data_IF_883871082272
#
_entry.id   IF_883871082272
#
_cell.length_a   1.000
_cell.length_b   1.000
_cell.length_c   1.000
_cell.angle_alpha   90.00
_cell.angle_beta   90.00
_cell.angle_gamma   90.00
#
_symmetry.space_group_name_H-M   'P 1'
#
loop_
_entity.id
_entity.type
_entity.pdbx_description
1 polymer ?
#
# COMPACT_ATOMS: atom_id res chain seq x y z
N UNK A 1 6.56 -26.36 -1.04
CA UNK A 1 6.37 -25.12 0.66
C UNK A 1 6.81 -23.97 -0.01
N UNK A 2 7.92 -23.61 -0.45
CA UNK A 2 8.49 -22.26 -0.44
C UNK A 2 7.12 -21.43 -1.17
N UNK A 3 6.67 -21.87 -2.45
CA UNK A 3 5.57 -21.19 -2.99
C UNK A 3 4.62 -20.61 -2.23
N UNK A 4 4.62 -21.48 -1.30
CA UNK A 4 2.72 -21.58 -0.85
C UNK A 4 2.99 -20.15 0.21
N UNK A 5 4.36 -20.40 1.12
CA UNK A 5 4.56 -18.98 1.65
C UNK A 5 4.72 -17.58 1.21
N UNK A 6 5.60 -17.63 -0.46
CA UNK A 6 5.38 -16.92 -1.33
C UNK A 6 3.74 -16.15 -1.49
N UNK A 7 2.92 -17.07 -1.84
CA UNK A 7 1.43 -16.99 -1.48
C UNK A 7 0.93 -16.45 -0.72
N UNK A 8 0.74 -17.06 0.39
CA UNK A 8 0.68 -15.87 1.77
C UNK A 8 1.21 -14.53 1.84
N UNK A 9 2.18 -14.58 1.75
CA UNK A 9 3.30 -13.26 2.21
C UNK A 9 2.86 -12.31 0.83
N UNK A 10 2.04 -12.56 -0.42
CA UNK A 10 1.84 -11.95 -1.51
C UNK A 10 2.71 -11.18 -2.11
N UNK A 11 4.18 -11.55 -2.38
CA UNK A 11 5.00 -11.23 -2.48
C UNK A 11 5.59 -10.17 -3.87
N UNK A 12 4.41 -10.57 -4.66
CA UNK A 12 4.25 -9.61 -5.79
C UNK A 12 3.86 -8.24 -5.65
N UNK A 13 2.97 -7.84 -4.04
CA UNK A 13 2.89 -6.54 -4.19
C UNK A 13 4.28 -5.82 -3.32
N UNK A 14 5.36 -6.78 -2.64
CA UNK A 14 6.06 -6.33 -1.91
C UNK A 14 6.88 -5.27 -2.26
N UNK A 15 7.18 -4.75 -3.28
CA UNK A 15 7.94 -3.56 -4.11
C UNK A 15 7.30 -2.57 -3.73
N UNK A 16 6.04 -2.93 -3.46
CA UNK A 16 4.99 -1.31 -3.32
C UNK A 16 5.05 -0.79 -1.88
N UNK A 17 5.40 -1.57 -1.11
CA UNK A 17 5.80 -1.31 0.33
C UNK A 17 6.94 -0.52 0.41
N UNK A 18 8.23 -0.77 -0.71
CA UNK A 18 9.60 -0.37 -0.72
C UNK A 18 9.52 1.03 -1.14
N UNK A 19 8.43 1.23 -2.05
CA UNK A 19 8.14 2.36 -2.96
C UNK A 19 7.55 3.83 -1.46
N UNK A 20 6.83 2.88 -0.82
CA UNK A 20 6.26 3.91 -0.11
C UNK A 20 6.72 4.33 1.20
N UNK A 21 7.57 3.21 1.51
CA UNK A 21 9.10 3.08 2.81
C UNK A 21 9.55 4.40 2.28
N UNK A 22 10.48 3.91 0.63
CA UNK A 22 11.14 5.00 0.38
C UNK A 22 10.52 6.19 0.15
N UNK A 23 9.38 6.42 -0.11
CA UNK A 23 8.70 8.13 -0.22
C UNK A 23 8.25 8.83 1.01
N UNK A 24 7.98 8.19 1.68
CA UNK A 24 7.72 8.99 2.91
C UNK A 24 9.53 9.06 3.76
N UNK A 25 10.63 8.09 3.36
CA UNK A 25 11.79 8.99 3.74
C UNK A 25 12.20 10.01 3.02
N UNK A 26 12.14 9.64 1.83
CA UNK A 26 12.53 11.14 1.42
C UNK A 26 11.57 12.63 1.24
N UNK A 27 10.30 12.43 1.28
CA UNK A 27 9.26 13.54 1.84
C UNK A 27 9.83 14.05 3.07
N UNK A 28 9.91 13.17 3.52
CA UNK A 28 10.91 13.71 5.20
C UNK A 28 11.99 14.49 5.32
N UNK A 29 12.79 14.23 4.00
CA UNK A 29 14.37 14.73 3.43
C UNK A 29 15.46 14.00 3.84
N UNK A 30 14.80 12.59 4.24
CA UNK A 30 15.93 11.34 3.95
C UNK A 30 17.31 11.62 2.85
N UNK A 31 18.37 11.10 3.43
CA UNK A 31 19.11 10.74 2.13
C UNK A 31 19.26 9.09 1.54
N UNK A 32 18.62 9.26 0.58
CA UNK A 32 18.84 7.22 -0.31
C UNK A 32 19.96 6.48 0.71
N UNK A 33 21.45 7.30 0.83
CA UNK A 33 22.12 6.57 1.38
C UNK A 33 22.42 6.25 2.72
N UNK A 34 21.43 7.06 3.77
CA UNK A 34 21.49 6.65 4.69
C UNK A 34 21.14 4.77 5.38
N UNK A 35 22.07 4.39 6.11
CA UNK A 35 21.65 2.86 6.51
C UNK A 35 20.91 2.64 7.14
N UNK A 36 20.02 3.61 8.03
CA UNK A 36 18.67 3.33 8.76
C UNK A 36 17.39 3.26 7.59
N UNK A 37 17.57 3.99 6.45
CA UNK A 37 16.68 3.38 5.51
C UNK A 37 16.78 1.57 5.25
N UNK A 38 17.35 1.30 5.02
CA UNK A 38 17.80 -0.66 4.85
C UNK A 38 17.10 -1.28 5.76
N UNK A 39 17.09 -0.43 7.24
CA UNK A 39 16.63 -1.24 8.23
C UNK A 39 15.03 -1.08 8.18
N UNK A 40 14.42 0.05 7.72
CA UNK A 40 13.35 0.42 7.97
C UNK A 40 12.30 0.02 6.53
N UNK A 41 13.04 -0.57 5.57
CA UNK A 41 12.68 -1.06 4.71
C UNK A 41 12.58 -2.89 4.80
N UNK A 42 13.51 -3.42 5.47
CA UNK A 42 13.37 -4.50 5.83
C UNK A 42 11.80 -4.36 7.23
N UNK A 43 11.91 -3.49 7.75
CA UNK A 43 10.97 -3.34 8.87
C UNK A 43 9.15 -3.60 8.07
N UNK A 44 9.63 -2.63 7.34
CA UNK A 44 8.45 -2.83 6.25
C UNK A 44 7.66 -3.76 5.60
N UNK A 45 9.41 -4.37 4.93
CA UNK A 45 8.88 -5.57 4.39
C UNK A 45 8.25 -6.89 5.51
N UNK A 46 9.03 -6.98 6.60
CA UNK A 46 8.41 -8.16 7.79
C UNK A 46 6.91 -7.59 7.93
N UNK A 47 6.62 -6.38 8.22
CA UNK A 47 5.43 -5.90 8.71
C UNK A 47 4.10 -5.76 7.51
N UNK A 48 4.76 -5.75 6.68
CA UNK A 48 3.73 -5.99 5.36
C UNK A 48 3.21 -7.83 5.12
N UNK A 49 4.68 -8.43 5.36
CA UNK A 49 4.76 -9.77 4.84
C UNK A 49 3.93 -10.51 6.10
N UNK A 50 4.18 -10.46 7.14
CA UNK A 50 3.26 -10.67 8.53
C UNK A 50 1.95 -10.44 8.31
N UNK A 51 1.54 -9.29 8.35
CA UNK A 51 0.17 -9.03 8.17
C UNK A 51 -0.27 -9.82 7.24
N UNK A 52 -0.33 -9.74 5.94
CA UNK A 52 -0.43 -10.74 4.41
C UNK A 52 -0.67 -12.66 5.13
N UNK A 53 0.27 -12.94 5.75
CA UNK A 53 -0.16 -14.49 6.51
C UNK A 53 -1.31 -14.35 7.76
N UNK A 54 -0.99 -13.37 8.42
CA UNK A 54 -2.18 -13.06 9.40
C UNK A 54 -3.53 -13.22 8.95
N UNK A 55 -3.64 -12.31 8.17
CA UNK A 55 -5.13 -11.85 7.33
C UNK A 55 -5.34 -13.39 6.89
N UNK A 56 -4.87 -13.95 5.82
CA UNK A 56 -5.06 -15.37 5.66
C UNK A 56 -5.18 -16.62 6.57
N UNK A 57 -4.77 -16.45 8.36
CA UNK A 57 -5.05 -17.26 8.68
C UNK A 57 -6.30 -17.26 9.30
N UNK A 58 -6.64 -15.40 9.83
CA UNK A 58 -7.76 -15.14 10.09
C UNK A 58 -8.64 -15.38 9.41
N UNK A 59 -8.40 -15.67 8.16
CA UNK A 59 -9.69 -15.79 7.39
C UNK A 59 -10.28 -17.20 6.92
N UNK A 60 -9.11 -18.52 7.83
CA UNK A 60 -8.94 -19.67 7.74
C UNK A 60 -10.74 -20.48 7.16
N UNK A 61 -11.42 -20.01 8.21
CA UNK A 61 -12.99 -20.63 8.88
C UNK A 61 -13.89 -20.32 7.50
N UNK A 62 -13.45 -19.29 6.50
CA UNK A 62 -14.28 -18.45 5.24
C UNK A 62 -13.73 -19.37 4.38
N UNK A 63 -12.43 -19.21 4.22
CA UNK A 63 -11.55 -19.81 3.14
C UNK A 63 -11.81 -21.39 3.14
N UNK A 64 -12.01 -21.98 3.98
CA UNK A 64 -12.51 -23.79 3.91
C UNK A 64 -13.81 -23.75 3.14
N UNK A 65 -14.67 -22.66 3.33
CA UNK A 65 -16.18 -23.06 2.21
C UNK A 65 -15.81 -22.24 1.19
N UNK A 66 -15.21 -21.48 0.84
CA UNK A 66 -15.20 -20.71 -0.41
C UNK A 66 -13.95 -20.59 -1.10
N UNK A 67 -12.45 -20.91 -0.89
CA UNK A 67 -11.25 -20.21 -1.56
C UNK A 67 -10.26 -22.11 -1.07
N UNK A 68 -10.97 -23.08 -1.30
CA UNK A 68 -10.03 -24.29 -0.45
C UNK A 68 -8.59 -24.44 -1.66
N UNK A 69 -8.68 -23.80 -2.16
CA UNK A 69 -7.09 -23.65 -3.11
C UNK A 69 -6.20 -22.93 -2.18
N UNK A 70 -6.63 -22.17 -1.24
CA UNK A 70 -5.56 -21.35 -0.73
C UNK A 70 -4.28 -22.27 0.17
N UNK A 71 -3.56 -21.58 0.42
CA UNK A 71 -2.54 -22.72 1.33
C UNK A 71 -2.72 -23.01 2.56
N UNK A 72 -3.57 -22.47 3.75
CA UNK A 72 -4.12 -22.80 4.74
C UNK A 72 -5.35 -23.92 4.67
N UNK A 73 -6.14 -23.63 3.66
CA UNK A 73 -7.14 -24.49 3.43
C UNK A 73 -6.81 -25.89 2.86
N UNK A 74 -5.83 -25.66 1.91
CA UNK A 74 -5.33 -26.60 1.09
C UNK A 74 -4.42 -27.26 1.54
N UNK A 75 -4.08 -27.04 3.20
CA UNK A 75 -3.34 -27.79 3.84
C UNK A 75 -1.73 -27.91 3.27
N UNK A 76 -1.34 -27.23 2.79
CA UNK A 76 0.01 -26.75 2.11
C UNK A 76 0.76 -26.17 3.70
N UNK A 77 0.28 -25.37 4.25
CA UNK A 77 0.97 -24.63 5.36
C UNK A 77 -0.18 -24.86 6.21
N UNK A 78 0.35 -25.29 7.68
CA UNK A 78 -0.04 -25.32 9.10
C UNK A 78 -1.11 -24.03 9.75
N UNK A 79 -2.13 -24.25 9.97
CA UNK A 79 -2.13 -22.80 10.90
C UNK A 79 -1.53 -22.08 11.84
N UNK A 80 -1.02 -23.07 12.52
CA UNK A 80 -0.53 -22.55 13.87
C UNK A 80 1.04 -22.14 13.01
N UNK A 81 1.49 -22.78 12.44
CA UNK A 81 2.84 -22.02 11.48
C UNK A 81 2.27 -20.78 11.25
N UNK A 82 1.78 -20.46 10.71
CA UNK A 82 0.48 -19.37 10.10
C UNK A 82 0.78 -18.21 10.95
N UNK A 83 0.23 -18.61 11.76
CA UNK A 83 -0.33 -17.26 13.37
C UNK A 83 1.29 -16.98 13.85
N UNK A 84 2.32 -18.33 13.90
CA UNK A 84 4.00 -18.31 14.90
C UNK A 84 4.54 -17.41 13.48
N UNK A 85 4.27 -17.65 12.23
CA UNK A 85 5.43 -17.02 11.94
C UNK A 85 4.98 -15.70 11.68
N UNK A 86 3.49 -15.40 11.06
CA UNK A 86 2.85 -14.03 10.72
C UNK A 86 2.86 -12.71 12.24
N UNK A 87 2.71 -13.73 13.73
CA UNK A 87 3.32 -12.81 14.76
C UNK A 87 4.58 -12.41 14.71
N UNK A 88 5.69 -13.27 14.49
CA UNK A 88 6.93 -13.55 14.81
C UNK A 88 7.87 -12.29 13.81
N UNK A 89 7.02 -11.74 12.52
CA UNK A 89 7.41 -11.09 11.43
C UNK A 89 6.73 -9.66 11.87
N UNK A 90 5.57 -9.61 12.49
CA UNK A 90 4.95 -8.39 13.09
C UNK A 90 6.16 -7.56 14.47
N UNK A 91 6.72 -8.32 15.13
CA UNK A 91 7.19 -8.20 16.44
C UNK A 91 8.77 -7.42 15.66
N UNK A 92 9.01 -8.76 14.97
CA UNK A 92 10.45 -8.81 13.97
C UNK A 92 10.89 -7.30 13.53
N UNK A 93 9.51 -7.05 12.91
CA UNK A 93 9.63 -5.71 12.22
C UNK A 93 9.31 -4.15 12.55
N UNK A 94 8.75 -4.76 13.78
CA UNK A 94 8.64 -3.43 14.73
C UNK A 94 9.47 -2.83 15.52
N UNK A 95 10.91 -4.13 15.52
CA UNK A 95 11.64 -3.75 16.57
C UNK A 95 12.61 -3.39 15.54
N UNK A 96 12.72 -3.55 14.42
CA UNK A 96 13.47 -3.30 13.51
C UNK A 96 13.39 -2.08 12.50
N UNK A 97 11.92 -1.40 13.22
CA UNK A 97 11.78 -0.20 12.79
C UNK A 97 11.94 0.85 13.83
N UNK A 98 12.05 0.75 15.16
CA UNK A 98 12.07 1.47 16.36
C UNK A 98 13.80 1.61 17.02
N UNK A 99 14.75 0.30 16.72
CA UNK A 99 15.72 0.43 17.48
C UNK A 99 16.93 0.62 16.29
N UNK A 100 16.96 -0.16 15.44
CA UNK A 100 18.03 0.35 14.41
C UNK A 100 17.94 1.21 13.03
N UNK A 101 16.01 1.34 12.76
CA UNK A 101 15.70 2.31 11.96
C UNK A 101 15.12 3.75 12.23
N UNK A 102 15.35 4.10 14.11
CA UNK A 102 15.24 4.42 14.49
C UNK A 102 13.25 5.37 14.59
N UNK A 103 12.63 4.66 13.98
CA UNK A 103 11.33 5.25 14.07
C UNK A 103 10.52 5.48 15.27
N UNK A 104 9.47 6.38 15.53
CA UNK A 104 8.68 6.90 16.46
C UNK A 104 7.78 5.47 16.73
N UNK A 105 8.34 4.73 18.22
CA UNK A 105 7.61 3.75 18.65
C UNK A 105 6.27 3.66 18.60
N UNK A 106 5.71 5.13 18.76
CA UNK A 106 4.25 5.19 18.63
C UNK A 106 3.30 5.29 17.66
N UNK A 107 4.01 5.52 16.04
CA UNK A 107 3.53 5.82 15.08
C UNK A 107 3.61 3.80 14.46
N UNK A 108 4.87 3.03 14.87
CA UNK A 108 4.87 1.87 14.80
C UNK A 108 4.15 1.19 15.06
N UNK A 109 3.80 1.47 16.56
CA UNK A 109 2.64 0.71 17.00
C UNK A 109 1.35 0.47 16.82
N UNK A 110 0.75 1.79 15.96
CA UNK A 110 -0.21 2.22 15.53
C UNK A 110 -0.67 1.30 14.17
N UNK A 111 0.58 1.42 13.57
CA UNK A 111 0.91 0.69 12.33
C UNK A 111 0.25 -0.88 12.71
N UNK A 112 1.18 -1.06 13.72
CA UNK A 112 0.50 -2.95 13.84
C UNK A 112 -0.59 -2.87 14.16
N UNK A 113 -0.88 -1.97 15.13
CA UNK A 113 -2.39 -1.89 15.58
C UNK A 113 -3.66 -2.09 14.74
N UNK A 114 -3.42 -1.22 13.58
CA UNK A 114 -4.14 -1.05 12.10
C UNK A 114 -4.11 -2.57 11.13
N UNK A 115 -3.22 -3.24 11.60
CA UNK A 115 -3.07 -4.31 10.71
C UNK A 115 -3.45 -5.16 11.53
N UNK A 116 -3.55 -5.52 12.95
CA UNK A 116 -4.07 -6.94 13.59
C UNK A 116 -5.42 -6.02 13.36
N UNK A 117 -5.97 -5.18 13.99
CA UNK A 117 -7.42 -4.77 14.00
C UNK A 117 -7.80 -5.00 12.62
N UNK A 118 -7.42 -4.73 11.19
CA UNK A 118 -7.92 -5.29 10.24
C UNK A 118 -8.09 -6.28 9.71
N UNK A 119 -7.01 -7.36 10.00
CA UNK A 119 -7.32 -8.92 10.10
C UNK A 119 -8.30 -9.56 10.65
N UNK A 120 -8.81 -9.03 11.94
CA UNK A 120 -9.54 -9.52 12.91
C UNK A 120 -11.04 -8.89 12.19
N UNK A 121 -11.15 -7.85 11.90
CA UNK A 121 -12.65 -6.71 11.94
C UNK A 121 -12.82 -6.24 10.46
N UNK A 122 -12.38 -6.70 9.48
CA UNK A 122 -12.70 -6.37 8.21
C UNK A 122 -13.59 -7.07 7.32
N UNK A 123 -14.21 -8.73 7.88
CA UNK A 123 -15.58 -8.71 7.41
C UNK A 123 -16.65 -8.25 7.67
N UNK A 124 -16.77 -8.58 9.16
CA UNK A 124 -18.01 -7.59 9.71
C UNK A 124 -18.17 -6.74 9.40
N UNK A 125 -17.05 -5.68 9.35
CA UNK A 125 -17.10 -4.32 9.29
C UNK A 125 -17.39 -3.76 7.91
N UNK A 126 -18.12 -2.59 7.41
CA UNK A 126 -17.95 -2.30 6.28
C UNK A 126 -16.51 -1.15 6.41
N UNK A 127 -16.29 -0.61 7.33
CA UNK A 127 -15.60 0.59 7.62
C UNK A 127 -14.17 0.25 7.70
N UNK A 128 -13.62 -1.10 7.38
CA UNK A 128 -12.71 -1.80 7.52
C UNK A 128 -11.84 -1.30 6.61
N UNK A 129 -12.33 -0.85 5.22
CA UNK A 129 -11.68 -0.16 4.04
C UNK A 129 -10.90 0.87 4.52
N UNK A 130 -11.16 1.92 5.68
CA UNK A 130 -10.45 2.98 6.06
C UNK A 130 -9.23 2.49 6.75
N UNK A 131 -9.35 1.67 7.48
CA UNK A 131 -8.11 0.83 8.51
C UNK A 131 -7.11 0.45 7.27
N UNK A 132 -7.48 -0.18 6.30
CA UNK A 132 -6.44 -0.50 5.18
C UNK A 132 -5.89 0.48 4.54
N UNK A 133 -6.54 1.56 4.24
CA UNK A 133 -5.97 2.81 3.54
C UNK A 133 -4.92 3.43 5.04
N UNK A 134 -5.35 3.30 6.16
CA UNK A 134 -4.37 3.54 7.23
C UNK A 134 -3.08 3.07 7.27
N UNK A 135 -3.30 2.34 7.08
CA UNK A 135 -2.17 1.10 7.15
C UNK A 135 -1.04 1.75 6.15
N UNK A 136 -1.75 2.35 5.54
CA UNK A 136 -0.60 3.03 4.45
C UNK A 136 0.13 4.25 4.76
N UNK A 137 -0.65 4.87 5.06
CA UNK A 137 -0.49 6.71 6.07
C UNK A 137 0.36 5.77 6.92
N UNK A 138 0.20 4.80 7.91
CA UNK A 138 1.15 5.18 8.79
C UNK A 138 2.48 4.46 8.42
N UNK A 139 2.04 3.87 7.30
CA UNK A 139 3.60 3.47 7.10
C UNK A 139 4.67 4.27 5.93
N UNK A 140 4.13 5.22 6.16
CA UNK A 140 4.51 6.48 5.52
C UNK A 140 5.22 7.27 6.72
N UNK A 141 4.26 7.36 7.38
CA UNK A 141 4.76 8.14 8.75
C UNK A 141 5.13 7.64 9.42
N UNK A 142 5.56 6.32 9.41
CA UNK A 142 6.92 5.45 10.29
C UNK A 142 8.08 5.36 9.43
N UNK A 143 8.32 5.56 7.86
CA UNK A 143 9.43 5.77 7.78
C UNK A 143 9.79 7.59 7.65
N UNK A 144 9.25 8.42 7.70
CA UNK A 144 9.43 9.67 7.85
C UNK A 144 9.41 9.89 8.77
N UNK A 145 9.36 9.24 10.19
CA UNK A 145 9.64 9.45 11.36
C UNK A 145 10.63 9.28 11.86
N UNK A 146 11.33 8.16 11.14
CA UNK A 146 12.95 7.57 11.29
C UNK A 146 14.06 8.82 10.87
N UNK A 147 13.63 9.40 9.92
CA UNK A 147 14.57 10.74 9.53
C UNK A 147 14.99 11.46 10.51
N UNK A 148 13.66 11.76 11.27
CA UNK A 148 13.79 12.95 11.74
C UNK A 148 14.20 12.92 13.74
N UNK A 149 15.08 12.24 13.76
CA UNK A 149 15.75 11.59 14.68
C UNK A 149 14.48 12.10 16.31
N UNK A 150 13.68 11.29 16.13
CA UNK A 150 12.63 11.86 17.43
C UNK A 150 12.47 11.47 18.41
N UNK A 151 13.43 12.22 19.05
CA UNK A 151 12.97 12.55 20.88
C UNK A 151 11.93 13.08 20.87
N UNK A 152 11.45 13.75 20.27
CA UNK A 152 9.92 14.68 20.80
C UNK A 152 8.92 14.51 19.54
N UNK A 153 9.27 13.94 18.75
CA UNK A 153 7.63 13.64 17.65
C UNK A 153 7.89 15.21 16.95
N UNK A 154 8.00 15.89 17.31
CA UNK A 154 8.51 17.07 16.50
C UNK A 154 9.03 17.42 15.28
N UNK A 155 9.24 16.54 14.64
CA UNK A 155 9.87 16.96 13.05
C UNK A 155 9.06 17.28 12.12
N UNK A 156 9.41 19.00 11.70
CA UNK A 156 8.92 19.68 10.67
C UNK A 156 9.12 18.83 9.44
N UNK A 157 9.78 17.92 9.32
CA UNK A 157 10.06 17.47 8.14
C UNK A 157 8.40 16.46 7.51
N UNK A 158 8.20 15.72 8.38
CA UNK A 158 7.02 14.68 8.34
C UNK A 158 5.76 15.47 7.73
N UNK A 159 5.01 16.28 7.86
CA UNK A 159 4.22 17.56 7.30
C UNK A 159 4.43 17.44 6.12
N UNK A 160 5.14 17.63 5.38
CA UNK A 160 5.51 17.77 4.02
C UNK A 160 5.01 16.56 3.51
N UNK A 161 5.34 15.21 3.88
CA UNK A 161 4.69 14.39 3.23
C UNK A 161 3.40 13.68 4.06
N UNK A 162 2.66 14.34 4.54
CA UNK A 162 1.70 14.38 5.18
C UNK A 162 0.39 14.45 4.30
N UNK A 163 0.25 15.27 3.29
CA UNK A 163 -0.84 15.05 2.22
C UNK A 163 -0.47 13.82 1.66
N UNK A 164 0.70 13.71 1.09
CA UNK A 164 0.93 12.53 -0.14
C UNK A 164 0.14 11.47 0.96
N UNK A 165 0.43 11.19 1.88
CA UNK A 165 0.68 9.88 2.35
C UNK A 165 -0.98 9.78 2.99
N UNK A 166 -1.60 10.75 2.82
CA UNK A 166 -3.25 10.70 2.95
C UNK A 166 -3.95 10.42 1.84
N UNK A 167 -3.47 11.15 0.87
CA UNK A 167 -4.03 11.20 -0.76
C UNK A 167 -3.34 9.55 -0.92
N UNK A 168 -2.27 8.85 -0.74
CA UNK A 168 -2.17 7.40 -0.98
C UNK A 168 -3.07 6.52 0.22
N UNK A 169 -3.62 6.89 1.31
CA UNK A 169 -4.52 6.24 1.87
C UNK A 169 -6.06 6.49 1.39
N UNK A 170 -6.41 7.09 0.65
CA UNK A 170 -7.59 7.31 -0.01
C UNK A 170 -7.48 6.92 -1.04
N UNK A 171 -6.17 6.83 -1.58
CA UNK A 171 -5.99 5.84 -3.31
C UNK A 171 -6.75 4.52 -2.80
N UNK A 172 -6.37 3.62 -1.73
CA UNK A 172 -6.28 2.28 -0.93
C UNK A 172 -7.97 2.27 -0.82
N UNK A 173 -8.31 3.14 0.12
CA UNK A 173 -9.77 3.14 0.46
C UNK A 173 -10.76 2.96 -0.73
N UNK A 174 -10.38 3.90 -2.13
CA UNK A 174 -11.22 3.98 -3.36
C UNK A 174 -11.24 3.22 -4.08
N UNK A 175 -9.90 2.07 -4.41
CA UNK A 175 -9.48 1.09 -4.34
C UNK A 175 -10.12 -0.47 -3.93
N UNK A 176 -10.16 -0.32 -2.62
CA UNK A 176 -10.88 -1.50 -2.15
C UNK A 176 -12.52 -1.15 -2.01
N UNK A 177 -13.10 0.13 -2.16
CA UNK A 177 -14.60 0.47 -2.14
C UNK A 177 -14.87 0.12 -3.47
N UNK A 178 -14.29 0.19 -4.55
CA UNK A 178 -14.75 -0.38 -5.80
C UNK A 178 -14.85 -1.19 -6.37
N UNK A 179 -13.83 -2.50 -6.26
CA UNK A 179 -13.61 -3.65 -5.99
C UNK A 179 -14.11 -4.41 -5.16
N UNK A 180 -14.64 -4.02 -3.80
CA UNK A 180 -16.24 -4.86 -3.39
C UNK A 180 -17.50 -4.42 -4.02
N UNK A 181 -17.53 -3.42 -4.56
CA UNK A 181 -18.79 -2.97 -5.10
C UNK A 181 -18.72 -3.78 -6.27
N UNK A 182 -17.86 -3.99 -7.17
CA UNK A 182 -18.19 -4.59 -8.06
C UNK A 182 -18.10 -6.19 -8.53
N UNK A 183 -17.50 -6.98 -7.07
CA UNK A 183 -17.70 -7.72 -6.81
C UNK A 183 -19.15 -8.08 -6.46
N UNK A 184 -19.72 -7.96 -5.59
CA UNK A 184 -20.93 -8.19 -5.30
C UNK A 184 -22.49 -7.98 -6.17
N UNK A 185 -21.96 -7.08 -7.60
CA UNK A 185 -22.64 -7.11 -8.46
C UNK A 185 -24.42 -6.13 -8.36
N UNK A 186 -24.24 -5.81 -7.18
CA UNK A 186 -25.45 -5.33 -6.07
C UNK A 186 -25.94 -3.90 -7.21
N UNK A 187 -26.75 -3.33 -7.44
CA UNK A 187 -27.16 -2.13 -7.16
C UNK A 187 -26.63 -0.93 -6.95
N UNK A 188 -25.33 -0.26 -6.74
CA UNK A 188 -24.84 0.85 -5.99
C UNK A 188 -25.01 1.64 -5.77
N UNK A 189 -25.64 2.55 -5.18
CA UNK A 189 -26.07 4.03 -4.90
C UNK A 189 -24.63 4.59 -5.68
N UNK A 190 -25.51 5.68 -6.47
CA UNK A 190 -24.65 6.47 -7.78
C UNK A 190 -23.63 7.13 -7.07
N UNK A 191 -24.13 8.28 -5.69
CA UNK A 191 -23.14 8.65 -4.89
C UNK A 191 -22.32 7.72 -4.26
N UNK A 192 -21.69 6.43 -4.27
CA UNK A 192 -21.42 5.70 -3.10
C UNK A 192 -19.87 5.38 -4.39
N UNK A 193 -20.82 5.21 -5.78
CA UNK A 193 -19.70 5.08 -6.86
C UNK A 193 -18.80 6.06 -7.45
N UNK A 194 -19.35 7.68 -7.20
CA UNK A 194 -18.57 8.72 -7.58
C UNK A 194 -17.80 8.69 -6.46
N UNK A 195 -17.80 8.81 -5.20
CA UNK A 195 -16.87 9.12 -3.91
C UNK A 195 -16.49 8.00 -4.41
N UNK A 196 -16.19 6.95 -4.15
CA UNK A 196 -14.87 5.66 -4.47
C UNK A 196 -13.73 6.13 -5.34
N UNK A 197 -14.47 6.73 -6.59
CA UNK A 197 -13.57 6.69 -7.86
C UNK A 197 -13.41 8.10 -7.70
N UNK A 198 -13.88 8.88 -6.97
CA UNK A 198 -13.05 10.23 -6.40
C UNK A 198 -11.45 10.19 -5.69
N UNK A 199 -11.90 8.94 -4.66
CA UNK A 199 -10.71 9.07 -4.05
C UNK A 199 -9.29 8.05 -4.67
N UNK A 200 -9.83 7.69 -5.83
CA UNK A 200 -8.50 7.07 -6.78
C UNK A 200 -8.00 8.21 -7.18
N UNK A 201 -8.01 8.92 -7.21
CA UNK A 201 -7.88 10.52 -8.40
C UNK A 201 -7.58 11.35 -7.41
N UNK A 202 -7.26 10.90 -6.13
CA UNK A 202 -6.81 12.16 -4.71
C UNK A 202 -5.35 12.09 -5.43
N UNK A 203 -4.03 11.24 -5.64
CA UNK A 203 -2.64 11.33 -5.89
C UNK A 203 -2.64 12.09 -7.21
N UNK A 204 -3.37 12.47 -7.89
CA UNK A 204 -3.14 13.28 -9.51
C UNK A 204 -3.95 14.31 -8.82
N UNK A 205 -4.58 14.30 -8.30
CA UNK A 205 -5.46 16.14 -7.75
C UNK A 205 -4.43 16.73 -7.08
N UNK A 206 -4.00 15.90 -6.20
CA UNK A 206 -2.96 16.85 -5.24
C UNK A 206 -1.75 16.98 -6.06
N UNK A 207 -1.33 16.13 -6.86
CA UNK A 207 -0.14 16.45 -7.39
C UNK A 207 -0.30 17.75 -8.52
N UNK A 208 -1.04 17.81 -9.07
CA UNK A 208 -2.19 18.76 -9.91
C UNK A 208 -1.81 20.12 -9.33
N UNK A 209 -2.62 19.99 -8.12
CA UNK A 209 -2.85 21.37 -7.27
C UNK A 209 -1.21 21.68 -6.85
N UNK A 210 -0.47 21.28 -6.31
CA UNK A 210 1.04 21.21 -5.64
C UNK A 210 1.97 21.84 -7.18
N UNK A 211 1.62 21.24 -8.32
CA UNK A 211 2.23 22.17 -9.07
C UNK A 211 1.74 23.70 -9.61
N UNK A 212 0.69 23.76 -9.71
CA UNK A 212 0.16 25.05 -10.18
C UNK A 212 0.52 25.95 -8.51
N UNK A 213 0.42 25.66 -7.13
CA UNK A 213 0.77 26.46 -6.29
C UNK A 213 1.60 26.74 -6.38
N UNK A 214 2.86 26.24 -6.71
CA UNK A 214 4.05 26.42 -7.16
C UNK A 214 4.97 27.36 -8.27
N UNK A 215 4.34 27.26 -9.11
CA UNK A 215 4.19 28.08 -10.29
C UNK A 215 5.30 27.09 -11.33
N UNK A 216 5.52 25.63 -10.51
CA UNK A 216 6.52 25.07 -11.69
C UNK A 216 5.94 24.68 -13.13
N UNK A 217 5.19 25.19 -13.42
CA UNK A 217 4.74 24.76 -14.68
C UNK A 217 5.37 24.28 -15.57
N UNK A 218 6.95 25.04 -15.50
CA UNK A 218 8.10 24.79 -17.05
C UNK A 218 8.71 23.15 -17.08
N UNK A 219 7.91 22.17 -16.07
CA UNK A 219 8.60 20.54 -15.71
C UNK A 219 7.27 19.86 -16.59
N UNK A 220 7.50 19.63 -18.13
CA UNK A 220 6.16 19.16 -18.61
C UNK A 220 6.65 17.28 -17.90
N UNK A 221 7.93 16.98 -16.92
CA UNK A 221 7.73 15.81 -16.75
C UNK A 221 6.87 15.54 -15.28
N UNK A 222 6.18 16.00 -14.42
CA UNK A 222 5.28 15.74 -13.63
C UNK A 222 4.03 15.94 -14.30
N UNK A 223 3.91 16.21 -15.50
CA UNK A 223 2.53 16.37 -16.01
C UNK A 223 2.83 14.97 -16.88
N UNK A 224 3.41 14.50 -17.28
CA UNK A 224 3.78 13.06 -18.00
C UNK A 224 3.43 12.14 -16.84
N UNK A 225 3.64 12.55 -15.61
CA UNK A 225 3.37 11.24 -14.83
C UNK A 225 1.72 11.39 -14.20
N UNK A 226 1.21 12.41 -14.34
CA UNK A 226 -0.05 12.82 -13.87
C UNK A 226 -1.32 12.25 -15.26
N UNK A 227 -0.76 12.76 -15.80
CA UNK A 227 -1.10 11.56 -17.66
C UNK A 227 -1.17 10.09 -17.38
N UNK A 228 -0.25 9.75 -16.86
CA UNK A 228 -0.07 8.58 -16.83
C UNK A 228 -1.14 7.59 -15.80
N UNK A 229 -0.76 8.48 -14.54
CA UNK A 229 -1.90 8.06 -13.60
C UNK A 229 -2.85 7.85 -13.63
N UNK A 230 -3.65 9.02 -14.29
CA UNK A 230 -5.30 9.31 -14.78
C UNK A 230 -5.45 8.10 -15.82
N UNK A 231 -4.31 8.04 -17.12
CA UNK A 231 -4.79 7.17 -17.48
C UNK A 231 -4.97 5.39 -17.16
N UNK A 232 -3.94 5.04 -16.32
CA UNK A 232 -3.90 4.23 -15.55
C UNK A 232 -5.20 3.81 -14.73
N UNK A 233 -5.70 4.14 -13.73
CA UNK A 233 -7.03 4.77 -13.64
C UNK A 233 -8.46 4.39 -14.10
N UNK A 234 -7.86 5.55 -15.26
CA UNK A 234 -9.38 5.28 -15.89
C UNK A 234 -9.37 3.58 -16.88
N UNK A 235 -8.53 3.44 -17.21
CA UNK A 235 -8.10 2.04 -18.05
C UNK A 235 -8.73 0.58 -16.94
N UNK A 236 -7.97 0.97 -15.83
CA UNK A 236 -8.04 0.33 -14.57
C UNK A 236 -9.86 -0.26 -14.06
N UNK A 237 -10.78 1.23 -14.44
CA UNK A 237 -12.05 1.03 -13.51
C UNK A 237 -13.05 0.78 -14.88
N UNK A 238 -12.71 1.08 -15.90
CA UNK A 238 -12.96 0.39 -17.52
C UNK A 238 -13.04 -1.05 -17.48
N UNK A 239 -12.15 -1.55 -17.08
CA UNK A 239 -11.94 -2.87 -17.17
C UNK A 239 -12.89 -3.63 -15.99
N UNK A 240 -12.49 -3.26 -14.72
CA UNK A 240 -13.17 -3.42 -13.73
C UNK A 240 -14.92 -3.71 -14.05
N UNK A 241 -15.34 -2.62 -14.79
CA UNK A 241 -17.25 -2.48 -15.32
C UNK A 241 -17.35 -3.65 -16.10
N UNK A 242 -15.95 -4.73 -16.34
CA UNK A 242 -17.10 -5.73 -16.97
C UNK A 242 -17.12 -6.90 -16.75
N UNK A 243 -16.84 -7.04 -15.13
CA UNK A 243 -17.19 -7.82 -13.98
C UNK A 243 -16.44 -8.95 -13.96
N UNK A 244 -16.65 -9.91 -13.08
CA UNK A 244 -16.64 -11.19 -13.02
C UNK A 244 -14.87 -11.38 -13.20
N UNK A 245 -14.52 -12.25 -13.84
CA UNK A 245 -12.34 -12.05 -13.80
C UNK A 245 -11.65 -10.78 -14.30
N UNK A 246 -12.22 -9.69 -14.71
CA UNK A 246 -11.75 -8.62 -14.98
C UNK A 246 -11.56 -7.86 -13.70
N UNK A 247 -12.37 -8.03 -12.73
CA UNK A 247 -12.35 -7.32 -11.85
C UNK A 247 -10.67 -7.64 -10.68
N UNK A 248 -10.24 -8.68 -11.01
CA UNK A 248 -9.04 -9.21 -10.41
C UNK A 248 -8.14 -8.84 -11.16
N UNK A 249 -7.88 -8.34 -12.48
CA UNK A 249 -7.39 -8.42 -13.42
C UNK A 249 -7.25 -6.52 -13.24
N UNK A 250 -8.72 -6.07 -13.00
CA UNK A 250 -8.45 -3.76 -12.35
C UNK A 250 -7.41 -3.96 -11.52
N UNK A 251 -7.89 -4.88 -10.43
CA UNK A 251 -7.33 -4.91 -8.81
C UNK A 251 -5.58 -4.66 -9.07
N UNK A 252 -5.43 -5.40 -9.88
CA UNK A 252 -4.40 -6.28 -9.72
C UNK A 252 -3.17 -4.35 -10.31
N UNK A 253 -4.13 -4.11 -11.52
CA UNK A 253 -3.11 -2.76 -12.19
C UNK A 253 -3.63 -1.72 -11.13
N UNK A 254 -4.38 -1.44 -10.44
CA UNK A 254 -4.63 -0.91 -9.22
C UNK A 254 -3.60 -0.49 -8.18
N UNK A 255 -3.19 -1.82 -8.07
CA UNK A 255 -2.43 -2.19 -6.87
C UNK A 255 -0.77 -2.26 -7.09
N UNK A 256 -0.67 -2.34 -8.67
CA UNK A 256 0.72 -2.23 -9.25
C UNK A 256 0.64 -0.76 -9.42
N UNK A 257 -0.63 0.27 -9.74
CA UNK A 257 -0.48 1.25 -9.65
C UNK A 257 0.35 2.44 -8.50
N UNK A 258 -0.15 1.86 -7.49
CA UNK A 258 0.53 2.76 -5.97
C UNK A 258 2.05 3.41 -5.85
N UNK A 259 2.81 1.95 -6.69
CA UNK A 259 4.11 3.04 -7.59
C UNK A 259 4.20 4.19 -8.21
N UNK A 260 2.87 4.07 -8.94
CA UNK A 260 2.96 5.34 -9.50
C UNK A 260 2.30 6.46 -8.39
N UNK A 261 1.66 6.60 -7.75
CA UNK A 261 1.14 7.24 -6.28
C UNK A 261 2.19 7.71 -6.18
N UNK A 262 3.63 6.82 -5.39
CA UNK A 262 4.43 7.05 -4.73
C UNK A 262 5.42 7.80 -5.72
N UNK A 263 5.25 7.85 -6.95
CA UNK A 263 6.19 8.36 -8.06
C UNK A 263 5.87 9.98 -8.21
N UNK A 264 4.14 10.38 -8.48
CA UNK A 264 3.55 11.32 -7.94
C UNK A 264 4.15 12.12 -7.15
N UNK A 265 4.30 11.61 -5.58
CA UNK A 265 4.70 12.22 -4.30
C UNK A 265 6.06 12.62 -4.59
N UNK A 266 7.10 11.58 -4.80
CA UNK A 266 8.76 11.79 -4.88
C UNK A 266 8.94 12.62 -6.01
N UNK A 267 7.98 12.99 -7.14
CA UNK A 267 8.75 13.83 -7.99
C UNK A 267 8.81 15.02 -7.50
N UNK A 268 8.29 15.62 -6.26
CA UNK A 268 8.68 17.03 -5.83
C UNK A 268 10.14 16.83 -5.42
N UNK A 269 10.52 15.99 -5.00
CA UNK A 269 12.02 16.07 -4.11
C UNK A 269 12.81 15.32 -5.09
N UNK A 270 12.91 14.24 -6.07
CA UNK A 270 13.27 13.79 -7.24
C UNK A 270 12.66 13.54 -8.34
N UNK A 271 13.06 13.75 -9.14
CA UNK A 271 12.30 13.41 -11.28
C UNK A 271 12.98 12.25 -11.17
N UNK A 272 14.51 12.03 -11.17
CA UNK A 272 14.67 10.72 -11.72
C UNK A 272 14.32 9.61 -10.83
N UNK A 273 14.24 9.19 -9.10
CA UNK A 273 13.54 8.32 -8.56
C UNK A 273 12.10 8.47 -8.89
N UNK A 274 11.11 9.41 -9.30
CA UNK A 274 9.65 9.48 -10.00
C UNK A 274 9.62 8.88 -10.67
N UNK A 275 10.36 8.66 -12.09
CA UNK A 275 10.71 8.23 -13.27
C UNK A 275 11.06 6.44 -12.70
N UNK A 276 12.10 6.11 -11.94
CA UNK A 276 11.98 5.03 -11.56
C UNK A 276 10.82 3.82 -10.65
N UNK A 277 10.44 5.23 -9.85
CA UNK A 277 9.23 4.34 -9.22
C UNK A 277 8.17 4.25 -10.49
N UNK A 278 7.85 4.65 -11.51
CA UNK A 278 6.96 5.10 -12.31
C UNK A 278 7.01 3.50 -13.56
N UNK A 279 8.20 3.15 -13.64
CA UNK A 279 8.68 1.82 -14.41
C UNK A 279 8.46 0.85 -13.56
N UNK A 280 8.58 1.03 -12.27
CA UNK A 280 8.13 -0.55 -11.49
C UNK A 280 6.76 -1.14 -11.39
N UNK A 281 5.95 0.10 -12.46
CA UNK A 281 4.21 -0.31 -11.92
C UNK A 281 4.26 -1.35 -13.30
N UNK A 282 4.70 -1.32 -14.52
CA UNK A 282 4.67 -2.11 -15.37
C UNK A 282 5.48 -3.50 -15.03
N UNK A 283 6.81 -3.31 -14.16
CA UNK A 283 7.03 -4.38 -13.52
C UNK A 283 6.43 -5.45 -13.05
N UNK A 284 5.93 -4.91 -11.74
CA UNK A 284 5.13 -5.07 -10.98
C UNK A 284 3.68 -6.47 -11.55
N UNK A 285 3.48 -5.83 -12.42
CA UNK A 285 2.27 -6.51 -13.34
C UNK A 285 2.57 -7.53 -14.12
N UNK A 286 3.93 -7.28 -14.53
CA UNK A 286 4.42 -8.74 -15.25
C UNK A 286 4.93 -10.04 -13.90
N UNK A 287 5.35 -9.17 -13.05
CA UNK A 287 5.31 -10.17 -11.63
C UNK A 287 3.87 -10.87 -11.21
N UNK A 288 3.09 -9.70 -11.18
CA UNK A 288 1.96 -10.87 -10.42
C UNK A 288 1.27 -11.57 -11.58
N UNK A 289 1.44 -11.94 -12.96
CA UNK A 289 1.94 -13.31 -13.82
C UNK A 289 2.22 -14.47 -13.10
N UNK A 290 3.07 -14.14 -12.23
CA UNK A 290 3.60 -15.38 -11.55
C UNK A 290 2.64 -15.68 -10.09
N UNK A 291 2.68 -14.88 -9.19
CA UNK A 291 2.03 -14.89 -8.04
C UNK A 291 1.29 -13.64 -7.54
N UNK A 292 -0.26 -14.20 -7.98
CA UNK A 292 -1.52 -13.81 -8.02
C UNK A 292 -1.25 -12.55 -6.84
N UNK A 293 -1.99 -11.45 -6.94
CA UNK A 293 -1.44 -9.87 -5.78
C UNK A 293 -2.61 -10.43 -5.14
N UNK A 294 -3.64 -10.63 -5.57
CA UNK A 294 -5.34 -11.09 -4.26
C UNK A 294 -4.81 -12.56 -4.02
#
# INVERSE_FOLDING_TARGET
MLRAWLELARISNLPTVWTNVTAGWLLAGGAPGNPALLWILLAGSLLYTGGMILNDAADVRYDREHRQERPIPGGRVSLLAAWSVGLGMLVAGWFLAVFPGGACWGITSALVGCILFYDFYHKPWAGAVWVMGMCRVLLYAMSGSAVALCVTCKAPGWSIGLPQALALGAYIVGLTMVARMEAKGASVSRWKSVFARTLLYTPGILAASLIFSTGHLKLAAPLVLIFAFAAMVTAATRIMRQGGPAIGRAVGILLAGIALVDALAVSQVSLPLAFAFAALAPLLRLWQRWIAAT
#
